data_IF_953776356081
#
_entry.id   IF_953776356081
#
_cell.length_a   1.000
_cell.length_b   1.000
_cell.length_c   1.000
_cell.angle_alpha   90.00
_cell.angle_beta   90.00
_cell.angle_gamma   90.00
#
_symmetry.space_group_name_H-M   'P 1'
#
loop_
_entity.id
_entity.type
_entity.pdbx_description
1 polymer ?
#
# COMPACT_ATOMS: atom_id res chain seq x y z
N UNK A 1 3.99 3.90 11.85
CA UNK A 1 4.54 4.72 11.79
C UNK A 1 5.71 5.02 10.64
N UNK A 2 5.97 5.58 9.96
CA UNK A 2 7.32 5.97 9.68
C UNK A 2 8.13 6.68 10.02
N UNK A 3 9.71 6.71 10.33
CA UNK A 3 10.35 7.60 10.77
C UNK A 3 10.88 8.78 10.20
N UNK A 4 9.97 9.79 10.42
CA UNK A 4 10.48 11.12 9.16
C UNK A 4 11.72 11.08 9.67
N UNK A 5 12.51 12.14 8.21
CA UNK A 5 13.72 11.95 7.87
C UNK A 5 15.05 10.84 7.98
N UNK A 6 14.30 9.25 7.99
CA UNK A 6 15.66 8.34 7.82
C UNK A 6 16.24 7.69 6.84
N UNK A 7 14.94 8.36 5.49
CA UNK A 7 15.51 7.97 4.11
C UNK A 7 16.73 9.12 3.68
N UNK A 8 16.57 10.50 4.26
CA UNK A 8 17.32 11.06 3.95
C UNK A 8 19.22 11.03 5.06
N UNK A 9 18.72 11.09 6.16
CA UNK A 9 19.71 10.27 6.88
C UNK A 9 20.34 9.10 6.65
N UNK A 10 19.97 8.16 6.25
CA UNK A 10 20.70 6.84 5.82
C UNK A 10 21.40 7.06 4.64
N UNK A 11 21.28 8.08 3.88
CA UNK A 11 21.79 8.03 2.10
C UNK A 11 23.12 9.51 2.71
N UNK A 12 22.65 10.06 3.45
CA UNK A 12 23.64 11.10 3.90
C UNK A 12 24.51 10.42 4.51
N UNK A 13 24.65 8.94 5.12
CA UNK A 13 25.66 8.39 5.97
C UNK A 13 25.96 6.44 5.28
N UNK A 14 26.02 7.06 3.73
CA UNK A 14 26.50 6.15 3.35
C UNK A 14 26.00 4.65 2.77
N UNK A 15 24.86 4.72 3.94
CA UNK A 15 23.89 3.07 3.63
C UNK A 15 23.33 3.17 2.43
N UNK A 16 23.49 2.59 1.26
CA UNK A 16 22.70 2.13 0.35
C UNK A 16 21.57 1.53 0.94
N UNK A 17 20.48 2.52 0.52
CA UNK A 17 18.99 2.23 0.73
C UNK A 17 18.88 1.21 -0.32
N UNK A 18 19.12 0.16 0.22
CA UNK A 18 18.27 -1.23 -0.70
C UNK A 18 17.07 -0.60 -1.54
N UNK A 19 16.80 -1.19 -2.49
CA UNK A 19 15.36 -0.41 -3.43
C UNK A 19 14.01 -1.43 -2.69
N UNK A 20 14.01 -0.99 -1.24
CA UNK A 20 13.13 -2.11 -0.61
C UNK A 20 11.82 -2.30 -1.07
N UNK A 21 11.60 -2.31 -2.35
CA UNK A 21 10.25 -2.44 -2.91
C UNK A 21 9.88 -3.36 -4.63
N UNK A 22 11.11 -3.14 -5.07
CA UNK A 22 11.19 -3.92 -6.40
C UNK A 22 12.29 -3.16 -7.46
N UNK A 23 12.86 -3.83 -6.78
CA UNK A 23 14.44 -4.02 -7.69
C UNK A 23 15.54 -4.57 -7.15
N UNK A 24 15.18 -5.60 -5.66
CA UNK A 24 16.29 -6.39 -5.73
C UNK A 24 15.70 -7.69 -6.22
N UNK A 25 16.46 -8.11 -7.43
CA UNK A 25 16.83 -9.01 -8.38
C UNK A 25 17.52 -10.19 -7.49
N UNK A 26 18.48 -10.08 -6.59
CA UNK A 26 18.95 -11.44 -5.61
C UNK A 26 19.11 -10.68 -4.67
N UNK A 27 18.52 -11.37 -3.11
CA UNK A 27 18.72 -11.01 -1.79
C UNK A 27 19.63 -11.94 -1.84
N UNK A 28 20.85 -11.81 -0.70
CA UNK A 28 21.87 -12.61 -0.69
C UNK A 28 20.97 -13.89 -0.12
N UNK A 29 21.19 -15.20 -0.77
CA UNK A 29 21.09 -16.69 -0.52
C UNK A 29 20.61 -17.10 1.10
N UNK A 30 21.71 -16.46 1.69
CA UNK A 30 21.27 -16.93 3.80
C UNK A 30 20.08 -16.63 3.84
N UNK A 31 19.25 -17.52 3.70
CA UNK A 31 17.79 -17.96 4.40
C UNK A 31 16.44 -17.06 4.27
N UNK A 32 15.32 -17.34 4.83
CA UNK A 32 13.88 -17.13 4.67
C UNK A 32 13.81 -15.06 4.67
N UNK A 33 13.33 -15.03 3.30
CA UNK A 33 13.09 -13.38 3.16
C UNK A 33 12.08 -13.10 4.13
N UNK A 34 11.81 -12.43 4.64
CA UNK A 34 11.03 -11.78 5.02
C UNK A 34 9.89 -10.32 5.11
N UNK A 35 8.84 -10.46 4.73
CA UNK A 35 8.34 -9.66 4.00
C UNK A 35 7.16 -8.79 4.89
N UNK A 36 6.58 -7.61 5.08
CA UNK A 36 5.83 -7.01 5.44
C UNK A 36 5.02 -6.58 4.36
N UNK A 37 3.95 -7.30 4.82
CA UNK A 37 3.04 -7.15 3.09
C UNK A 37 2.23 -5.69 3.26
N UNK A 38 2.02 -5.36 4.20
CA UNK A 38 0.94 -4.22 4.50
C UNK A 38 1.76 -2.54 4.23
N UNK A 39 3.18 -3.00 4.24
CA UNK A 39 4.36 -2.13 3.95
C UNK A 39 4.74 -1.76 2.71
N UNK A 40 5.69 -3.01 2.41
CA UNK A 40 6.02 -3.18 0.81
C UNK A 40 4.98 -3.64 0.03
N UNK A 41 3.87 -3.76 0.44
CA UNK A 41 2.68 -4.25 -0.80
C UNK A 41 1.74 -3.28 -0.84
N UNK A 42 1.86 -2.03 -0.46
CA UNK A 42 0.60 -1.60 -0.06
C UNK A 42 0.03 -0.64 -1.45
N UNK A 43 0.60 0.07 -2.10
CA UNK A 43 0.09 0.36 -3.65
C UNK A 43 0.06 -0.84 -4.64
N UNK A 44 0.30 -1.73 -4.37
CA UNK A 44 0.18 -3.08 -4.84
C UNK A 44 -1.05 -3.49 -4.69
N UNK A 45 -1.88 -3.44 -3.46
CA UNK A 45 -2.87 -3.92 -2.51
C UNK A 45 -4.04 -2.67 -3.10
N UNK A 46 -3.45 -1.96 -2.80
CA UNK A 46 -5.07 -0.59 -3.07
C UNK A 46 -5.01 -0.24 -4.51
N UNK A 47 -4.32 -0.37 -5.30
CA UNK A 47 -4.57 0.04 -6.49
C UNK A 47 -5.68 -1.33 -6.92
N UNK A 48 -4.68 -2.80 -6.76
CA UNK A 48 -5.62 -4.32 -7.43
C UNK A 48 -7.22 -4.37 -6.57
N UNK A 49 -7.19 -3.67 -5.34
CA UNK A 49 -8.39 -4.39 -4.84
C UNK A 49 -9.63 -2.74 -4.90
N UNK A 50 -8.99 -1.85 -5.39
CA UNK A 50 -9.36 -0.37 -6.03
C UNK A 50 -10.17 -0.50 -7.08
N UNK A 51 -9.56 -1.55 -7.95
CA UNK A 51 -9.89 -1.32 -9.46
C UNK A 51 -10.38 -2.66 -10.43
N UNK A 52 -10.09 -3.63 -9.86
CA UNK A 52 -10.53 -5.44 -9.91
C UNK A 52 -11.56 -5.94 -8.88
N UNK A 53 -11.70 -6.91 -9.74
CA UNK A 53 -12.59 -7.79 -9.53
C UNK A 53 -11.44 -8.77 -7.78
N UNK A 54 -12.15 -9.59 -6.72
CA UNK A 54 -12.20 -10.11 -5.73
C UNK A 54 -10.64 -11.13 -6.24
N UNK A 55 -10.76 -11.94 -7.38
CA UNK A 55 -10.10 -12.58 -7.77
C UNK A 55 -8.94 -12.19 -8.48
N UNK A 56 -9.21 -11.72 -9.18
CA UNK A 56 -7.94 -10.65 -9.90
C UNK A 56 -6.54 -10.20 -9.20
N UNK A 57 -7.58 -10.01 -7.72
CA UNK A 57 -6.75 -9.03 -6.89
C UNK A 57 -5.83 -9.66 -6.25
N UNK A 58 -6.61 -10.67 -5.99
CA UNK A 58 -5.61 -11.99 -5.55
C UNK A 58 -4.35 -12.39 -6.18
N UNK A 59 -4.66 -12.45 -7.35
CA UNK A 59 -3.76 -13.28 -8.45
C UNK A 59 -2.54 -12.00 -8.55
N UNK A 60 -2.97 -10.93 -8.58
CA UNK A 60 -1.98 -10.04 -8.72
C UNK A 60 -1.06 -9.74 -7.66
N UNK A 61 -1.84 -9.38 -6.23
CA UNK A 61 -0.72 -9.76 -5.18
C UNK A 61 0.32 -10.45 -4.93
N UNK A 62 -0.58 -11.94 -5.15
CA UNK A 62 0.40 -13.41 -4.90
C UNK A 62 1.21 -13.36 -6.02
N UNK A 63 1.15 -12.85 -7.59
CA UNK A 63 2.14 -12.85 -8.96
C UNK A 63 3.40 -11.78 -8.12
N UNK A 64 3.53 -11.04 -7.71
CA UNK A 64 4.26 -9.84 -6.92
C UNK A 64 5.05 -10.52 -5.43
N UNK A 65 3.98 -11.54 -4.93
CA UNK A 65 4.98 -12.13 -3.97
C UNK A 65 6.10 -13.18 -4.34
N UNK A 66 5.28 -14.01 -5.57
CA UNK A 66 6.01 -14.90 -6.33
C UNK A 66 7.83 -14.38 -7.01
N UNK A 67 7.86 -13.01 -7.00
CA UNK A 67 9.33 -12.19 -7.38
C UNK A 67 9.82 -12.16 -6.55
N UNK A 68 9.59 -12.29 -5.14
CA UNK A 68 9.98 -12.10 -4.49
C UNK A 68 11.51 -13.45 -3.93
N UNK A 69 10.40 -14.38 -4.26
CA UNK A 69 11.21 -16.07 -3.37
C UNK A 69 9.79 -17.18 -3.98
N UNK A 70 9.92 -18.17 -3.54
CA UNK A 70 9.27 -19.31 -3.85
C UNK A 70 8.54 -19.56 -2.02
N UNK A 71 7.28 -20.17 -2.12
CA UNK A 71 6.69 -20.13 -1.54
C UNK A 71 7.20 -20.49 0.06
N UNK A 72 8.21 -21.47 0.02
CA UNK A 72 9.00 -21.79 1.43
C UNK A 72 10.72 -21.37 1.64
N UNK A 73 10.51 -20.10 1.18
CA UNK A 73 11.54 -19.25 1.00
C UNK A 73 11.40 -17.40 1.41
N UNK A 74 9.49 -17.72 1.59
CA UNK A 74 9.41 -16.41 1.89
C UNK A 74 8.59 -16.56 2.87
N UNK A 75 8.39 -15.77 4.40
CA UNK A 75 7.73 -15.71 4.93
C UNK A 75 6.70 -14.20 5.35
N UNK A 76 5.50 -14.43 4.79
CA UNK A 76 4.57 -13.08 4.64
C UNK A 76 4.13 -12.71 6.20
N UNK A 77 4.05 -11.65 6.42
CA UNK A 77 3.29 -11.12 8.14
C UNK A 77 2.46 -9.91 7.50
N UNK A 78 1.13 -10.61 8.19
CA UNK A 78 -0.12 -9.13 8.00
C UNK A 78 0.06 -8.40 9.35
N UNK A 79 -0.43 -7.36 9.52
CA UNK A 79 -0.47 -6.59 10.64
C UNK A 79 -1.55 -7.29 11.52
N UNK A 80 -1.33 -7.75 12.52
CA UNK A 80 -2.47 -7.77 13.83
C UNK A 80 -2.98 -6.97 14.29
N UNK A 81 -3.60 -6.86 15.36
CA UNK A 81 -4.34 -5.74 15.89
C UNK A 81 -3.39 -4.87 16.21
N UNK A 82 -4.11 -3.62 16.34
CA UNK A 82 -2.75 -2.49 16.33
C UNK A 82 -2.27 -2.02 18.05
N UNK A 83 -1.10 -1.86 17.95
CA UNK A 83 -0.68 -1.35 19.56
C UNK A 83 -1.66 0.18 19.92
N UNK A 84 -1.65 -0.36 21.08
CA UNK A 84 -2.24 1.17 21.86
C UNK A 84 -1.61 2.66 21.62
N UNK A 85 -0.28 2.09 21.29
CA UNK A 85 0.41 3.60 21.34
C UNK A 85 0.24 4.44 19.95
N UNK A 86 -0.46 3.90 18.98
CA UNK A 86 -0.70 4.00 17.74
C UNK A 86 -2.12 4.89 17.30
N UNK A 87 -3.29 4.46 18.40
CA UNK A 87 -4.26 5.06 18.96
C UNK A 87 -4.54 6.63 17.84
N UNK A 88 -3.83 7.29 18.74
CA UNK A 88 -3.66 8.97 18.03
C UNK A 88 -3.72 9.12 16.65
N UNK A 89 -2.59 8.31 15.93
CA UNK A 89 -2.17 8.28 14.99
C UNK A 89 -3.07 7.72 13.87
N UNK A 90 -3.98 6.59 13.99
CA UNK A 90 -5.09 5.97 13.88
C UNK A 90 -6.09 6.70 13.33
N UNK A 91 -6.56 7.66 14.68
CA UNK A 91 -7.04 8.57 14.49
C UNK A 91 -7.52 9.82 13.81
N UNK A 92 -5.87 10.23 13.19
CA UNK A 92 -5.97 10.80 12.04
C UNK A 92 -5.69 10.54 10.96
N UNK A 93 -5.16 9.58 10.81
CA UNK A 93 -5.35 8.44 9.25
C UNK A 93 -7.16 8.44 9.04
N UNK A 94 -7.77 7.98 10.08
CA UNK A 94 -9.02 7.49 9.44
C UNK A 94 -9.84 9.43 9.55
N UNK A 95 -10.04 10.18 10.28
CA UNK A 95 -10.41 11.51 9.74
C UNK A 95 -9.81 11.76 8.44
N UNK A 96 -8.76 11.46 7.57
CA UNK A 96 -8.12 11.80 6.42
C UNK A 96 -8.52 10.85 5.39
N UNK A 97 -8.80 9.96 5.63
CA UNK A 97 -9.96 8.88 5.09
C UNK A 97 -11.32 9.19 4.60
N UNK A 98 -11.66 9.86 6.01
CA UNK A 98 -13.30 10.47 5.72
C UNK A 98 -13.38 11.23 4.90
N UNK A 99 -12.45 12.42 5.06
CA UNK A 99 -12.48 13.32 3.81
C UNK A 99 -12.45 13.09 2.80
N UNK A 100 -11.53 12.11 2.20
CA UNK A 100 -11.29 12.09 1.69
C UNK A 100 -12.45 11.32 0.43
N UNK A 101 -13.33 10.41 1.46
CA UNK A 101 -14.58 10.09 1.03
C UNK A 101 -15.44 10.70 0.40
N UNK A 102 -15.98 11.95 1.49
CA UNK A 102 -16.72 12.87 0.99
C UNK A 102 -16.18 13.54 -0.34
N UNK A 103 -15.01 14.02 -0.37
CA UNK A 103 -14.66 14.88 -1.48
C UNK A 103 -15.38 13.86 -2.88
N UNK A 104 -14.65 12.31 -2.81
CA UNK A 104 -14.80 11.77 -3.91
C UNK A 104 -16.45 11.62 -4.17
N UNK A 105 -17.33 11.25 -3.07
CA UNK A 105 -19.18 11.33 -3.07
C UNK A 105 -19.21 12.47 -3.63
N UNK A 106 -19.18 13.95 -3.23
CA UNK A 106 -18.90 15.67 -3.77
C UNK A 106 -18.75 15.25 -5.31
N UNK A 107 -17.65 14.76 -5.75
CA UNK A 107 -17.06 14.98 -7.15
C UNK A 107 -18.06 13.91 -7.70
N UNK A 108 -18.81 13.15 -7.54
CA UNK A 108 -19.70 11.88 -8.11
C UNK A 108 -20.82 12.89 -8.50
N UNK A 109 -21.31 13.20 -7.46
CA UNK A 109 -22.61 13.95 -7.26
C UNK A 109 -22.65 14.97 -8.10
N UNK A 110 -21.60 16.15 -8.14
CA UNK A 110 -20.81 17.05 -9.04
C UNK A 110 -21.70 16.83 -10.67
N UNK A 111 -20.29 15.20 -10.77
CA UNK A 111 -20.94 15.00 -12.61
C UNK A 111 -22.29 14.45 -12.81
N UNK A 112 -22.75 14.02 -11.90
CA UNK A 112 -24.23 13.17 -12.12
C UNK A 112 -25.11 14.59 -12.15
N UNK A 113 -25.08 15.95 -11.80
CA UNK A 113 -25.53 16.92 -11.76
C UNK A 113 -25.49 17.51 -13.20
N UNK A 114 -23.95 17.44 -13.61
CA UNK A 114 -23.69 17.95 -15.12
C UNK A 114 -24.54 17.32 -16.30
N UNK A 115 -24.12 16.11 -16.16
CA UNK A 115 -24.34 14.76 -16.75
C UNK A 115 -26.24 15.12 -17.23
N UNK A 116 -27.14 14.92 -15.95
CA UNK A 116 -28.84 15.11 -16.06
C UNK A 116 -28.60 17.04 -16.49
N UNK A 117 -27.91 18.06 -16.26
CA UNK A 117 -28.33 19.30 -17.30
C UNK A 117 -28.21 19.05 -18.31
N UNK A 118 -27.49 18.54 -19.29
CA UNK A 118 -27.05 18.76 -20.11
C UNK A 118 -27.79 17.56 -20.93
N UNK A 119 -28.43 16.91 -20.99
CA UNK A 119 -29.30 15.97 -21.21
C UNK A 119 -30.75 16.59 -21.27
N UNK A 120 -31.08 17.75 -20.99
CA UNK A 120 -32.28 18.30 -21.01
C UNK A 120 -32.42 19.50 -21.72
N UNK A 121 -31.76 19.39 -22.63
CA UNK A 121 -31.26 20.45 -23.45
C UNK A 121 -30.93 19.79 -25.15
#
# INVERSE_FOLDING_TARGET
MGVHGHKPWTKKHGYISGNLILGITELPDCGKKRVDLAWGFNPTIRWAYGTKSLDDAHAVVETQLRRIGEKDDVVVYVDGAQAQEKEKTQAERAEKQTKAQIKAETAISGLGQRLSTNQKH
#
